data_IF_857720855650
#
_entry.id   IF_857720855650
#
_cell.length_a   1.000
_cell.length_b   1.000
_cell.length_c   1.000
_cell.angle_alpha   90.00
_cell.angle_beta   90.00
_cell.angle_gamma   90.00
#
_symmetry.space_group_name_H-M   'P 1'
#
loop_
_entity.id
_entity.type
_entity.pdbx_description
1 polymer ?
#
# COMPACT_ATOMS: atom_id res chain seq x y z
N UNK A 1 -13.56 17.85 -22.75
CA UNK A 1 -14.62 16.59 -22.57
C UNK A 1 -13.44 16.21 -21.99
N UNK A 2 -13.44 16.02 -20.40
CA UNK A 2 -12.84 15.27 -19.43
C UNK A 2 -12.92 13.53 -20.01
N UNK A 3 -11.36 13.55 -20.18
CA UNK A 3 -10.70 11.87 -20.14
C UNK A 3 -11.41 10.94 -19.24
N UNK A 4 -12.38 9.89 -19.29
CA UNK A 4 -12.98 8.97 -18.45
C UNK A 4 -11.66 8.49 -18.24
N UNK A 5 -11.30 8.18 -16.67
CA UNK A 5 -10.09 7.88 -15.63
C UNK A 5 -10.91 6.18 -15.84
N UNK A 6 -10.70 5.42 -16.48
CA UNK A 6 -11.51 4.07 -16.05
C UNK A 6 -9.90 3.24 -15.94
N UNK A 7 -10.17 2.40 -14.97
CA UNK A 7 -9.26 1.12 -14.34
C UNK A 7 -9.79 0.01 -14.37
N UNK A 8 -8.94 -1.30 -15.06
CA UNK A 8 -9.59 -2.65 -14.69
C UNK A 8 -8.47 -2.92 -13.74
N UNK A 9 -9.20 -3.49 -12.53
CA UNK A 9 -8.64 -3.77 -11.33
C UNK A 9 -8.41 -5.22 -11.86
N UNK A 10 -6.87 -5.34 -11.43
CA UNK A 10 -6.25 -6.95 -11.45
C UNK A 10 -4.83 -6.45 -11.35
N UNK A 11 -4.08 -8.03 -11.65
CA UNK A 11 -2.62 -8.34 -11.67
C UNK A 11 -1.90 -6.95 -12.59
N UNK A 12 -2.74 -6.81 -13.69
CA UNK A 12 -1.64 -6.18 -14.84
C UNK A 12 -1.68 -4.50 -14.47
N UNK A 13 -2.72 -4.19 -13.75
CA UNK A 13 -2.61 -2.61 -13.09
C UNK A 13 -1.50 -2.09 -12.59
N UNK A 14 -0.94 -2.61 -11.84
CA UNK A 14 0.44 -2.11 -11.46
C UNK A 14 1.39 -1.86 -12.40
N UNK A 15 1.50 -2.68 -13.32
CA UNK A 15 2.66 -2.06 -14.75
C UNK A 15 2.11 -1.42 -15.44
N UNK A 16 0.81 -1.20 -15.58
CA UNK A 16 0.42 0.03 -16.38
C UNK A 16 0.56 1.61 -15.30
N UNK A 17 0.24 1.18 -14.49
CA UNK A 17 0.49 3.17 -13.54
C UNK A 17 1.64 3.09 -13.21
N UNK A 18 2.19 2.00 -12.98
CA UNK A 18 3.98 2.42 -12.37
C UNK A 18 4.17 3.76 -13.13
N UNK A 19 5.14 4.59 -12.61
CA UNK A 19 5.92 5.41 -13.05
C UNK A 19 7.05 4.90 -14.13
N UNK A 20 7.66 4.85 -14.88
CA UNK A 20 9.00 3.89 -15.68
C UNK A 20 10.03 4.36 -14.97
N UNK A 21 10.51 5.39 -14.17
CA UNK A 21 11.51 5.58 -13.49
C UNK A 21 10.90 6.44 -12.49
N UNK A 22 11.62 6.96 -11.42
CA UNK A 22 11.95 7.61 -10.05
C UNK A 22 11.98 6.50 -8.76
N UNK A 23 11.22 7.37 -7.69
CA UNK A 23 11.39 6.89 -6.35
C UNK A 23 10.54 5.60 -6.31
N UNK A 24 9.16 6.29 -6.58
CA UNK A 24 7.90 5.27 -6.80
C UNK A 24 8.68 3.64 -7.56
N UNK A 25 9.15 3.96 -8.42
CA UNK A 25 9.10 3.05 -9.66
C UNK A 25 10.83 1.87 -8.75
N UNK A 26 11.58 2.42 -7.74
CA UNK A 26 12.52 2.09 -7.15
C UNK A 26 11.82 1.43 -6.06
N UNK A 27 10.94 1.76 -5.28
CA UNK A 27 10.17 1.26 -3.70
C UNK A 27 9.48 -0.12 -4.53
N UNK A 28 8.74 -0.31 -5.60
CA UNK A 28 8.25 -1.08 -5.77
C UNK A 28 9.11 -2.04 -6.23
N UNK A 29 10.52 -1.75 -6.97
CA UNK A 29 11.48 -2.87 -6.86
C UNK A 29 12.13 -3.46 -5.80
N UNK A 30 11.91 -3.03 -4.93
CA UNK A 30 12.63 -2.91 -3.40
C UNK A 30 11.62 -4.03 -2.57
N UNK A 31 10.17 -3.70 -2.89
CA UNK A 31 9.12 -4.38 -2.40
C UNK A 31 9.49 -5.50 -2.73
N UNK A 32 9.25 -6.07 -4.20
CA UNK A 32 9.26 -6.82 -4.69
C UNK A 32 10.64 -7.94 -4.28
N UNK A 33 11.67 -7.79 -4.45
CA UNK A 33 12.99 -7.99 -4.40
C UNK A 33 13.09 -8.55 -2.96
N UNK A 34 12.73 -7.86 -1.84
CA UNK A 34 12.36 -8.07 -0.70
C UNK A 34 12.58 -9.37 0.22
N UNK A 35 13.40 -10.20 0.34
CA UNK A 35 13.02 -11.47 1.12
C UNK A 35 11.93 -11.50 2.21
N UNK A 36 12.20 -11.07 3.53
CA UNK A 36 11.44 -10.79 4.53
C UNK A 36 10.13 -9.92 4.07
N UNK A 37 9.79 -8.97 3.26
CA UNK A 37 8.82 -8.37 2.65
C UNK A 37 7.41 -10.11 2.16
N UNK A 38 8.47 -10.32 0.98
CA UNK A 38 7.72 -11.62 0.39
C UNK A 38 7.55 -12.59 1.45
N UNK A 39 8.47 -12.69 2.71
CA UNK A 39 8.15 -13.98 2.93
C UNK A 39 6.89 -14.19 4.46
N UNK A 40 6.41 -12.45 4.87
CA UNK A 40 5.54 -12.33 5.21
C UNK A 40 4.23 -12.10 4.77
N UNK A 41 4.43 -12.07 2.99
CA UNK A 41 3.40 -12.47 2.52
C UNK A 41 2.65 -13.02 2.47
N UNK A 42 3.62 -14.68 2.25
CA UNK A 42 3.81 -15.78 1.81
C UNK A 42 3.08 -16.28 3.07
N UNK A 43 3.33 -15.74 4.21
CA UNK A 43 3.21 -16.35 4.98
C UNK A 43 1.74 -15.60 6.34
N UNK A 44 1.08 -14.57 5.46
CA UNK A 44 0.00 -14.14 5.41
C UNK A 44 -1.25 -15.27 5.02
N UNK A 45 -0.66 -16.07 3.88
CA UNK A 45 -1.69 -16.32 2.78
C UNK A 45 -1.37 -17.95 3.69
N UNK A 46 -0.61 -18.12 4.58
CA UNK A 46 -0.20 -19.60 5.54
C UNK A 46 -1.65 -19.56 6.51
N UNK A 47 -1.40 -18.23 7.37
CA UNK A 47 -2.78 -18.23 8.44
C UNK A 47 -4.05 -18.01 7.74
N UNK A 48 -4.30 -17.14 6.64
CA UNK A 48 -5.45 -16.57 6.33
C UNK A 48 -6.21 -17.59 5.56
N UNK A 49 -5.16 -18.10 4.05
CA UNK A 49 -6.09 -19.17 3.47
C UNK A 49 -5.87 -20.56 3.89
N UNK A 50 -4.30 -20.74 4.30
CA UNK A 50 -4.55 -22.48 4.56
C UNK A 50 -5.10 -23.15 6.21
N UNK A 51 -4.93 -21.64 6.66
CA UNK A 51 -5.67 -22.12 8.51
C UNK A 51 -6.72 -21.77 8.38
N UNK A 52 -7.44 -20.74 8.18
CA UNK A 52 -8.98 -20.06 8.35
C UNK A 52 -9.97 -20.17 7.04
N UNK A 53 -8.99 -20.77 5.93
CA UNK A 53 -9.80 -20.84 5.06
C UNK A 53 -10.45 -19.29 4.53
N UNK A 54 -9.76 -18.38 4.22
CA UNK A 54 -10.28 -17.37 3.92
C UNK A 54 -9.69 -17.49 2.36
N UNK A 55 -9.82 -16.19 1.78
CA UNK A 55 -9.44 -15.65 0.05
C UNK A 55 -8.39 -15.72 0.48
N UNK A 56 -7.40 -14.75 -1.09
CA UNK A 56 -6.17 -14.51 -0.67
C UNK A 56 -5.82 -13.16 -0.11
N UNK A 57 -4.87 -13.13 1.08
CA UNK A 57 -4.21 -12.18 1.26
C UNK A 57 -2.44 -11.91 1.03
N UNK A 58 -1.86 -12.80 0.05
CA UNK A 58 -0.96 -12.96 -0.24
C UNK A 58 -0.21 -11.64 -1.04
N UNK A 59 0.95 -12.23 -1.89
CA UNK A 59 1.85 -11.40 -3.06
C UNK A 59 1.06 -10.88 -4.05
N UNK A 60 0.21 -11.67 -4.54
CA UNK A 60 -1.04 -11.36 -5.88
C UNK A 60 -1.72 -10.41 -5.12
N UNK A 61 -2.47 -10.56 -4.37
CA UNK A 61 -3.83 -9.72 -3.48
C UNK A 61 -3.28 -8.18 -3.29
N UNK A 62 -1.62 -8.22 -2.99
CA UNK A 62 -1.21 -6.79 -2.10
C UNK A 62 -0.58 -6.36 -3.75
N UNK A 63 -0.59 -7.04 -4.53
CA UNK A 63 -0.28 -6.24 -5.86
C UNK A 63 -0.76 -5.60 -6.78
N UNK A 64 -2.44 -6.36 -6.72
CA UNK A 64 -3.62 -5.51 -6.98
C UNK A 64 -4.17 -4.27 -6.20
N UNK A 65 -3.90 -4.42 -4.80
CA UNK A 65 -4.42 -3.64 -3.95
C UNK A 65 -3.36 -2.24 -4.59
N UNK A 66 -1.88 -2.76 -4.28
CA UNK A 66 -1.20 -1.55 -4.92
C UNK A 66 -1.47 -0.81 -5.97
N UNK A 67 -1.71 -1.39 -7.09
CA UNK A 67 -2.33 -0.95 -8.63
C UNK A 67 -3.37 -0.51 -8.57
N UNK A 68 -4.16 -0.56 -7.63
CA UNK A 68 -5.62 0.12 -7.42
C UNK A 68 -5.70 1.63 -6.53
N UNK A 69 -4.75 1.24 -5.66
CA UNK A 69 -4.42 2.17 -4.65
C UNK A 69 -3.61 3.66 -5.70
N UNK A 70 -2.89 3.40 -6.51
CA UNK A 70 -1.85 4.44 -7.11
C UNK A 70 -3.14 4.51 -8.22
N UNK A 71 -4.07 3.79 -8.82
CA UNK A 71 -5.31 4.28 -9.89
C UNK A 71 -6.25 5.44 -9.02
N UNK A 72 -6.38 5.24 -7.97
CA UNK A 72 -7.68 5.70 -6.92
C UNK A 72 -6.54 7.34 -6.77
N UNK A 73 -5.35 6.98 -6.25
CA UNK A 73 -4.72 7.90 -6.12
C UNK A 73 -4.46 8.98 -7.36
N UNK A 74 -4.57 8.97 -8.70
CA UNK A 74 -4.37 9.21 -9.64
C UNK A 74 -5.80 9.95 -10.27
N UNK A 75 -6.94 9.48 -10.29
CA UNK A 75 -8.38 9.69 -10.42
C UNK A 75 -8.69 10.83 -9.80
N UNK A 76 -8.30 10.91 -8.32
CA UNK A 76 -8.62 11.20 -7.08
C UNK A 76 -7.64 13.13 -7.70
N UNK A 77 -6.76 12.86 -7.68
CA UNK A 77 -5.54 14.01 -7.73
C UNK A 77 -6.10 14.59 -9.17
N UNK A 78 -6.57 14.21 -10.65
CA UNK A 78 -7.06 14.37 -11.44
C UNK A 78 -8.46 15.28 -11.41
N UNK A 79 -8.98 14.48 -10.07
CA UNK A 79 -9.81 15.63 -9.76
C UNK A 79 -10.12 17.04 -9.02
N UNK A 80 -8.65 17.65 -8.91
CA UNK A 80 -8.69 18.68 -7.82
C UNK A 80 -8.06 18.10 -6.74
N UNK A 81 -8.50 16.67 -6.14
CA UNK A 81 -7.75 16.53 -4.68
C UNK A 81 -6.47 16.33 -4.49
N UNK A 82 -6.23 17.07 -3.43
CA UNK A 82 -4.42 17.00 -2.93
C UNK A 82 -4.27 16.03 -1.85
N UNK A 83 -3.06 15.79 -2.28
CA UNK A 83 -2.46 14.58 -1.23
C UNK A 83 -2.08 14.87 0.45
N UNK A 84 -2.48 14.38 1.36
CA UNK A 84 -2.05 15.12 2.72
C UNK A 84 -0.87 15.30 2.50
N UNK A 85 -0.05 13.85 2.66
CA UNK A 85 1.64 14.56 2.32
C UNK A 85 2.21 15.66 1.63
N UNK A 86 1.29 16.38 0.72
CA UNK A 86 1.64 17.59 -0.58
C UNK A 86 1.10 18.93 0.78
N UNK A 87 -0.13 18.75 1.18
CA UNK A 87 -1.05 19.91 2.12
C UNK A 87 0.17 20.22 3.17
N UNK A 88 0.20 19.52 3.66
CA UNK A 88 0.98 19.32 5.05
C UNK A 88 2.16 19.44 5.28
N UNK A 89 3.20 19.32 4.18
CA UNK A 89 4.38 19.75 3.70
C UNK A 89 5.60 18.93 3.86
N UNK A 90 4.56 17.68 4.59
CA UNK A 90 5.67 16.13 4.43
C UNK A 90 6.56 15.94 3.67
N UNK A 91 6.03 15.99 2.35
CA UNK A 91 6.60 15.63 1.08
C UNK A 91 6.38 16.49 0.06
N UNK A 92 6.94 15.74 -1.48
CA UNK A 92 6.43 16.37 -2.60
C UNK A 92 4.94 14.88 -3.17
N UNK A 93 4.78 15.40 -4.62
CA UNK A 93 3.54 14.34 -5.19
C UNK A 93 4.13 12.92 -5.26
N UNK A 94 5.57 12.97 -5.57
CA UNK A 94 6.16 11.63 -5.85
C UNK A 94 6.22 11.10 -4.31
N UNK A 95 6.44 11.39 -3.29
CA UNK A 95 6.05 11.07 -1.89
C UNK A 95 4.90 10.49 -1.54
N UNK A 96 4.30 11.00 -2.02
CA UNK A 96 3.10 10.95 -1.67
C UNK A 96 2.29 9.54 -2.14
N UNK A 97 2.66 9.41 -3.67
CA UNK A 97 2.58 8.18 -4.19
C UNK A 97 3.55 6.73 -3.66
N UNK A 98 4.46 7.54 -3.13
CA UNK A 98 5.53 6.18 -2.09
C UNK A 98 4.65 5.46 -1.39
N UNK A 99 4.41 6.54 -0.48
CA UNK A 99 3.39 6.04 0.98
C UNK A 99 1.97 5.77 0.60
N UNK A 100 1.52 5.87 -0.51
CA UNK A 100 -0.14 5.01 -1.30
C UNK A 100 0.64 3.58 -1.20
N UNK A 101 1.88 3.45 -2.30
CA UNK A 101 2.35 2.35 -2.87
C UNK A 101 2.33 1.03 -1.81
N UNK A 102 3.35 1.94 -0.73
CA UNK A 102 3.60 0.97 0.46
C UNK A 102 2.18 1.00 1.49
N UNK A 103 1.85 1.98 1.78
CA UNK A 103 0.78 1.42 2.60
C UNK A 103 -0.22 0.50 1.92
N UNK A 104 -0.60 0.52 0.44
CA UNK A 104 -1.07 -0.55 0.29
C UNK A 104 -0.78 -2.07 0.01
N UNK A 105 0.48 -1.61 -0.54
CA UNK A 105 1.14 -3.22 -0.35
C UNK A 105 1.48 -3.74 0.48
N UNK A 106 1.55 -3.10 1.77
CA UNK A 106 1.71 -3.91 2.75
C UNK A 106 0.65 -3.94 4.10
N UNK A 107 -0.19 -3.97 3.46
CA UNK A 107 -1.55 -3.28 4.51
C UNK A 107 -1.96 -4.51 5.89
N UNK A 108 -1.96 -6.01 5.04
CA UNK A 108 -2.08 -6.92 5.52
C UNK A 108 -1.31 -7.92 6.13
N UNK A 109 0.13 -7.77 5.89
CA UNK A 109 1.67 -8.46 6.67
C UNK A 109 1.32 -8.85 8.04
N UNK A 110 0.30 -8.35 8.01
CA UNK A 110 0.17 -8.08 9.73
C UNK A 110 -0.48 -10.01 10.03
N UNK A 111 -1.34 -10.67 8.85
CA UNK A 111 -1.76 -11.59 8.56
C UNK A 111 -0.80 -12.80 9.14
N UNK A 112 0.38 -12.50 8.94
CA UNK A 112 1.55 -13.08 8.94
C UNK A 112 1.69 -13.31 10.80
N UNK A 113 1.20 -12.52 11.12
CA UNK A 113 1.27 -13.22 12.84
C UNK A 113 0.17 -13.58 13.19
N UNK A 114 -1.04 -12.87 13.09
CA UNK A 114 -2.50 -13.49 13.52
C UNK A 114 -3.84 -12.35 12.23
N UNK A 115 -4.57 -13.12 12.25
CA UNK A 115 -5.73 -12.21 11.76
C UNK A 115 -6.22 -11.44 13.01
N UNK A 116 -7.05 -11.37 13.91
CA UNK A 116 -7.23 -10.81 14.98
C UNK A 116 -6.19 -9.57 15.45
N UNK A 117 -6.75 -8.30 15.14
CA UNK A 117 -6.01 -7.37 15.11
C UNK A 117 -4.61 -6.72 14.22
N UNK A 118 -4.91 -7.65 13.01
CA UNK A 118 -3.87 -7.50 11.87
C UNK A 118 -3.48 -6.14 11.58
N UNK A 119 -4.47 -5.44 11.36
CA UNK A 119 -3.83 -4.07 11.03
C UNK A 119 -2.86 -3.41 12.06
N UNK A 120 -3.17 -3.55 13.16
CA UNK A 120 -1.72 -3.50 14.34
C UNK A 120 -0.98 -4.14 14.11
N UNK A 121 -0.89 -5.37 14.02
CA UNK A 121 0.23 -6.43 14.04
C UNK A 121 1.08 -5.84 12.22
N UNK A 122 0.29 -5.50 10.98
CA UNK A 122 0.72 -4.95 10.21
C UNK A 122 1.40 -3.43 10.35
N UNK A 123 1.12 -2.99 10.66
CA UNK A 123 1.45 -1.18 10.91
C UNK A 123 2.85 -1.18 11.91
N UNK A 124 3.16 -2.46 12.95
CA UNK A 124 3.99 -3.16 13.64
C UNK A 124 5.23 -3.59 12.96
N UNK A 125 5.03 -4.74 11.52
CA UNK A 125 6.07 -5.23 11.27
C UNK A 125 6.28 -4.21 10.02
N UNK A 126 5.64 -3.19 9.56
CA UNK A 126 5.70 -2.56 8.62
C UNK A 126 7.23 -1.59 8.94
N UNK A 127 7.01 -0.91 10.39
CA UNK A 127 8.13 -0.16 10.80
C UNK A 127 9.59 -0.47 9.98
N UNK A 128 9.67 -2.15 10.19
CA UNK A 128 11.16 -2.24 10.05
C UNK A 128 11.19 -2.22 8.52
N UNK A 129 10.25 -2.68 7.98
CA UNK A 129 10.19 -3.32 6.49
C UNK A 129 10.22 -1.98 5.86
N UNK A 130 9.57 -0.86 5.96
CA UNK A 130 9.56 1.08 5.66
C UNK A 130 10.93 1.27 5.98
N UNK A 131 11.73 1.36 6.93
CA UNK A 131 12.75 2.23 7.01
C UNK A 131 13.91 1.31 6.29
N UNK A 132 13.79 0.11 6.00
CA UNK A 132 14.90 -0.93 5.28
C UNK A 132 15.01 -0.68 4.06
N UNK A 133 13.20 0.24 3.05
CA UNK A 133 12.88 0.40 2.23
C UNK A 133 13.21 1.78 1.58
N UNK A 134 12.89 2.70 2.61
CA UNK A 134 12.71 4.08 2.18
C UNK A 134 14.31 4.57 2.62
N UNK A 135 15.22 3.56 3.71
CA UNK A 135 16.43 4.52 3.55
C UNK A 135 17.41 4.48 2.56
N UNK A 136 17.01 3.34 1.42
CA UNK A 136 17.37 2.87 0.12
C UNK A 136 17.28 3.85 -0.60
N UNK A 137 16.43 4.94 -0.50
CA UNK A 137 15.39 5.84 -1.46
C UNK A 137 15.85 7.24 -1.17
N UNK A 138 16.07 7.12 -0.02
CA UNK A 138 15.98 8.89 0.87
C UNK A 138 17.66 9.09 1.91
N UNK A 139 17.79 7.86 2.09
CA UNK A 139 18.81 7.82 2.77
C UNK A 139 18.50 7.95 3.98
N UNK A 140 19.42 7.85 4.94
CA UNK A 140 18.85 7.54 6.92
C UNK A 140 18.83 9.47 7.29
N UNK A 141 17.94 10.34 6.88
CA UNK A 141 17.37 11.39 6.94
C UNK A 141 15.93 11.40 7.79
N UNK A 142 15.18 12.59 7.76
CA UNK A 142 14.46 12.97 8.59
C UNK A 142 13.43 13.00 7.78
N UNK A 143 13.79 13.21 6.42
CA UNK A 143 12.40 12.68 5.60
C UNK A 143 12.10 11.42 5.56
N UNK A 144 12.90 10.27 5.12
CA UNK A 144 12.95 8.71 5.78
C UNK A 144 11.43 8.10 7.16
N UNK A 145 12.22 8.87 8.00
CA UNK A 145 11.02 8.39 9.37
C UNK A 145 10.18 9.36 9.14
N UNK A 146 10.06 10.32 8.73
CA UNK A 146 7.87 10.76 8.68
C UNK A 146 7.19 10.08 7.45
N UNK A 147 8.40 9.90 6.26
CA UNK A 147 7.21 9.21 5.13
C UNK A 147 7.06 7.50 5.58
N UNK A 148 7.99 6.68 6.62
CA UNK A 148 7.79 5.65 7.31
C UNK A 148 6.73 6.03 7.78
N UNK A 149 6.43 6.72 8.87
CA UNK A 149 5.02 7.08 9.78
C UNK A 149 4.03 7.69 8.97
N UNK A 150 3.69 7.87 7.78
CA UNK A 150 2.70 7.90 6.91
C UNK A 150 2.33 6.61 6.15
N UNK A 151 3.32 6.12 6.19
CA UNK A 151 2.92 4.50 5.28
C UNK A 151 2.68 3.50 6.77
N UNK A 152 3.08 3.68 7.77
CA UNK A 152 2.44 2.76 8.57
C UNK A 152 1.37 3.34 8.69
N UNK A 153 0.80 4.55 8.89
CA UNK A 153 -0.84 5.52 9.06
C UNK A 153 -1.60 4.52 8.35
N UNK A 154 -1.13 4.25 7.19
CA UNK A 154 -1.51 3.84 5.98
C UNK A 154 -2.16 2.61 5.91
N UNK A 155 -1.14 1.69 6.37
CA UNK A 155 -1.08 0.70 6.82
C UNK A 155 -2.23 0.23 7.95
N UNK A 156 -2.14 0.74 8.72
CA UNK A 156 -2.77 0.68 10.16
C UNK A 156 -4.31 1.12 9.89
N UNK A 157 -4.92 1.75 9.17
CA UNK A 157 -5.86 2.39 8.86
C UNK A 157 -7.02 1.67 7.84
N UNK A 158 -6.09 0.23 7.04
CA UNK A 158 -6.66 -0.12 5.82
C UNK A 158 -8.11 -0.54 6.25
N UNK A 159 -8.35 -1.08 7.53
CA UNK A 159 -9.41 -1.75 7.82
C UNK A 159 -10.44 -1.02 8.12
N UNK A 160 -11.84 -1.49 7.99
CA UNK A 160 -12.85 -0.94 8.03
C UNK A 160 -13.24 -0.12 9.52
N UNK A 161 -12.86 -0.68 10.70
CA UNK A 161 -12.83 -0.43 11.67
C UNK A 161 -12.17 1.33 12.30
N UNK A 162 -10.93 1.67 11.33
CA UNK A 162 -10.69 2.76 11.69
C UNK A 162 -10.86 3.70 10.56
N UNK A 163 -10.74 5.10 10.86
CA UNK A 163 -10.77 6.20 10.16
C UNK A 163 -9.68 6.27 9.51
N UNK A 164 -9.36 7.01 8.36
CA UNK A 164 -7.83 6.91 7.52
C UNK A 164 -8.08 8.74 8.18
N UNK A 165 -6.86 8.97 8.22
CA UNK A 165 -6.55 10.45 8.51
C UNK A 165 -6.18 11.11 7.13
N UNK A 166 -5.23 10.47 5.80
CA UNK A 166 -4.43 10.78 5.04
C UNK A 166 -5.25 10.71 3.67
N UNK A 167 -4.93 11.46 2.84
CA UNK A 167 -5.52 11.16 1.64
C UNK A 167 -4.55 9.72 0.90
N UNK A 168 -3.83 9.67 1.36
CA UNK A 168 -2.70 8.26 1.05
C UNK A 168 -3.34 6.89 1.55
N UNK A 169 -4.05 7.07 3.05
CA UNK A 169 -4.63 6.00 3.50
C UNK A 169 -6.15 5.38 2.87
N UNK A 170 -6.51 6.61 2.54
CA UNK A 170 -7.85 6.66 1.97
C UNK A 170 -7.79 6.06 0.72
N UNK A 171 -6.69 6.32 -0.17
CA UNK A 171 -6.32 5.46 -1.56
C UNK A 171 -6.69 3.99 -1.15
N UNK A 172 -5.50 3.66 -0.81
CA UNK A 172 -5.51 2.20 -0.03
C UNK A 172 -6.69 1.50 0.47
N UNK A 173 -7.43 2.14 1.35
CA UNK A 173 -8.49 1.32 1.74
C UNK A 173 -9.66 1.49 1.05
N UNK A 174 -9.52 2.59 0.07
CA UNK A 174 -10.85 1.97 -1.04
C UNK A 174 -10.30 0.85 -2.24
N UNK A 175 -8.98 1.02 -2.75
CA UNK A 175 -8.07 -0.09 -3.35
C UNK A 175 -8.61 -1.31 -2.97
N UNK A 176 -8.41 -1.46 -1.65
CA UNK A 176 -8.51 -3.16 -0.53
C UNK A 176 -9.83 -3.65 -1.01
N UNK A 177 -10.92 -2.27 -0.40
CA UNK A 177 -11.86 -2.81 -0.86
C UNK A 177 -12.35 -3.20 -2.66
N UNK A 178 -11.87 -2.32 -3.47
CA UNK A 178 -11.99 -2.93 -4.70
C UNK A 178 -12.02 -4.36 -5.02
N UNK A 179 -11.11 -4.65 -4.55
CA UNK A 179 -10.06 -6.23 -4.75
C UNK A 179 -11.24 -7.17 -3.79
N UNK A 180 -11.59 -6.32 -2.61
CA UNK A 180 -12.90 -7.48 -2.26
C UNK A 180 -14.12 -7.46 -2.88
N UNK A 181 -14.08 -6.79 -3.55
CA UNK A 181 -15.63 -6.73 -4.23
C UNK A 181 -15.14 -7.74 -5.74
N UNK A 182 -14.51 -8.51 -6.17
CA UNK A 182 -13.86 -9.13 -7.00
C UNK A 182 -14.13 -10.84 -6.43
N UNK A 183 -14.16 -10.71 -4.72
CA UNK A 183 -14.49 -11.53 -4.49
C UNK A 183 -12.95 -12.51 -4.17
N UNK A 184 -11.67 -11.66 -3.97
CA UNK A 184 -10.41 -12.03 -3.72
C UNK A 184 -9.74 -11.84 -2.69
N UNK A 185 -10.41 -11.19 -1.53
CA UNK A 185 -10.08 -11.44 -0.50
C UNK A 185 -11.44 -10.82 0.28
N UNK A 186 -11.71 -11.62 1.45
CA UNK A 186 -12.52 -11.50 2.47
C UNK A 186 -12.28 -12.27 3.76
#
# INVERSE_FOLDING_TARGET
MQKELTYEVGVKLIDRILPESGRVRKVWELLNSDVETQAYLKMANVFAVQRLKYNDHGPVHSSIVAGSALAVFKILTEKGFKPSVVVDGVGDMEDAMVVTLMGAYLHDIGNSVHRTHHPIYSALLTDRIAEKILSKVYGNAEKMYVLKQEVMHAVFCHDEAYNCLTFEAACAKIADGTDMSSGRAR
#
